data_IF_660592691640
#
_entry.id   IF_660592691640
#
_cell.length_a   1.000
_cell.length_b   1.000
_cell.length_c   1.000
_cell.angle_alpha   90.00
_cell.angle_beta   90.00
_cell.angle_gamma   90.00
#
_symmetry.space_group_name_H-M   'P 1'
#
loop_
_entity.id
_entity.type
_entity.pdbx_description
1 polymer ?
#
# COMPACT_ATOMS: atom_id res chain seq x y z
N UNK A 1 -16.13 -17.24 -0.38
CA UNK A 1 -14.60 -17.89 -0.83
C UNK A 1 -14.17 -16.35 -1.57
N UNK A 2 -12.90 -17.09 -1.13
CA UNK A 2 -12.02 -16.13 -1.68
C UNK A 2 -12.30 -15.52 -3.33
N UNK A 3 -12.43 -14.37 -3.78
CA UNK A 3 -12.27 -14.06 -4.78
C UNK A 3 -10.98 -14.64 -5.64
N UNK A 4 -11.50 -15.41 -6.80
CA UNK A 4 -10.25 -15.79 -7.40
C UNK A 4 -10.55 -15.48 -9.41
N UNK A 5 -11.27 -14.51 -9.43
CA UNK A 5 -11.10 -13.76 -10.97
C UNK A 5 -10.48 -12.33 -10.70
N UNK A 6 -9.59 -12.74 -11.75
CA UNK A 6 -8.11 -11.96 -11.79
C UNK A 6 -8.97 -10.36 -12.91
N UNK A 7 -10.04 -10.94 -14.11
CA UNK A 7 -10.35 -10.26 -15.27
C UNK A 7 -11.70 -9.47 -14.97
N UNK A 8 -12.09 -8.29 -14.74
CA UNK A 8 -12.90 -7.83 -14.68
C UNK A 8 -14.16 -6.64 -15.57
N UNK A 9 -14.10 -7.72 -16.13
CA UNK A 9 -15.64 -6.54 -17.27
C UNK A 9 -16.57 -5.23 -17.36
N UNK A 10 -16.12 -4.21 -17.20
CA UNK A 10 -16.59 -3.07 -16.51
C UNK A 10 -17.15 -2.79 -18.75
N UNK A 11 -18.14 -2.34 -18.76
CA UNK A 11 -18.78 -1.23 -20.20
C UNK A 11 -17.66 -0.22 -20.66
N UNK A 12 -17.10 0.37 -19.77
CA UNK A 12 -16.58 1.64 -20.38
C UNK A 12 -15.17 1.88 -19.45
N UNK A 13 -14.78 0.81 -18.42
CA UNK A 13 -13.38 0.64 -18.31
C UNK A 13 -12.82 -0.38 -18.60
N UNK A 14 -11.70 -0.11 -19.72
CA UNK A 14 -11.03 -1.39 -20.06
C UNK A 14 -9.66 -1.86 -19.18
N UNK A 15 -8.84 -3.21 -19.20
CA UNK A 15 -7.78 -3.22 -18.78
C UNK A 15 -8.12 -3.42 -17.37
N UNK A 16 -9.17 -3.34 -16.98
CA UNK A 16 -8.77 -4.02 -15.64
C UNK A 16 -9.63 -5.26 -14.81
N UNK A 17 -8.21 -5.29 -13.77
CA UNK A 17 -7.73 -6.29 -13.49
C UNK A 17 -6.82 -6.46 -12.42
N UNK A 18 -7.22 -7.22 -11.59
CA UNK A 18 -6.55 -7.89 -9.98
C UNK A 18 -5.03 -8.13 -10.16
N UNK A 19 -4.59 -8.03 -9.25
CA UNK A 19 -2.73 -8.15 -9.01
C UNK A 19 -2.48 -9.64 -8.19
N UNK A 20 -3.69 -10.10 -8.16
CA UNK A 20 -3.76 -11.27 -6.81
C UNK A 20 -4.06 -12.17 -8.43
N UNK A 21 -3.14 -13.26 -7.19
CA UNK A 21 -3.80 -14.80 -7.69
C UNK A 21 -2.39 -15.63 -8.74
N UNK A 22 -1.36 -15.15 -8.12
CA UNK A 22 0.24 -14.85 -8.98
C UNK A 22 0.59 -15.93 -8.00
N UNK A 23 1.10 -17.15 -8.24
CA UNK A 23 2.69 -17.69 -7.32
C UNK A 23 3.52 -16.69 -7.13
N UNK A 24 4.02 -16.31 -5.84
CA UNK A 24 5.16 -15.98 -5.16
C UNK A 24 5.89 -16.41 -4.05
N UNK A 25 6.94 -15.66 -3.57
CA UNK A 25 7.75 -16.36 -2.41
C UNK A 25 7.19 -16.58 -1.31
N UNK A 26 6.15 -15.93 -0.84
CA UNK A 26 4.77 -16.28 0.34
C UNK A 26 4.07 -17.36 0.09
N UNK A 27 4.13 -17.74 -1.20
CA UNK A 27 2.83 -18.88 -1.64
C UNK A 27 2.03 -18.16 -2.94
N UNK A 28 0.73 -17.16 -2.42
CA UNK A 28 -0.14 -17.04 -3.81
C UNK A 28 -0.31 -15.07 -3.14
N UNK A 29 -0.29 -14.42 -4.24
CA UNK A 29 -0.80 -12.83 -4.01
C UNK A 29 -2.16 -12.77 -3.86
N UNK A 30 -2.48 -12.15 -2.43
CA UNK A 30 -3.42 -11.69 -2.18
C UNK A 30 -4.59 -10.93 -3.37
N UNK A 31 -5.78 -11.68 -3.63
CA UNK A 31 -6.91 -10.82 -4.35
C UNK A 31 -7.39 -9.62 -3.50
N UNK A 32 -7.78 -8.52 -4.60
CA UNK A 32 -8.70 -7.40 -3.23
C UNK A 32 -7.70 -6.40 -3.00
N UNK A 33 -6.26 -6.19 -3.40
CA UNK A 33 -5.33 -5.26 -2.51
C UNK A 33 -5.26 -4.44 -3.60
N UNK A 34 -4.44 -4.71 -4.98
CA UNK A 34 -4.13 -3.92 -6.13
C UNK A 34 -5.15 -4.36 -6.94
N UNK A 35 -5.78 -3.16 -7.85
CA UNK A 35 -6.17 -3.45 -9.19
C UNK A 35 -5.44 -2.43 -10.22
N UNK A 36 -5.59 -2.92 -11.59
CA UNK A 36 -4.91 -1.95 -12.74
C UNK A 36 -5.57 -1.88 -13.70
N UNK A 37 -6.22 -0.94 -14.44
CA UNK A 37 -6.60 -0.48 -15.54
C UNK A 37 -6.69 0.85 -16.50
N UNK A 38 -7.36 0.59 -17.38
CA UNK A 38 -7.26 2.03 -18.04
C UNK A 38 -7.88 3.16 -17.10
N UNK A 39 -7.66 4.30 -18.06
CA UNK A 39 -8.56 5.45 -17.40
C UNK A 39 -9.93 5.31 -17.51
N UNK A 40 -10.31 5.57 -16.50
CA UNK A 40 -12.47 5.47 -16.48
C UNK A 40 -12.70 6.19 -17.51
N UNK A 41 -13.96 6.14 -18.23
CA UNK A 41 -14.51 6.64 -19.27
C UNK A 41 -15.81 7.30 -18.38
N UNK A 42 -17.03 7.86 -19.14
CA UNK A 42 -18.13 8.28 -18.64
C UNK A 42 -18.84 7.05 -18.31
N UNK A 43 -18.95 6.38 -17.00
CA UNK A 43 -19.27 5.09 -16.39
C UNK A 43 -20.48 4.96 -16.60
N UNK A 44 -21.20 3.70 -17.37
CA UNK A 44 -22.53 3.00 -16.97
C UNK A 44 -22.75 2.77 -15.53
N UNK A 45 -24.52 2.92 -15.06
CA UNK A 45 -25.07 2.88 -14.08
C UNK A 45 -24.43 1.06 -13.49
N UNK A 46 -23.82 0.16 -14.45
CA UNK A 46 -23.79 -1.03 -14.26
C UNK A 46 -21.98 -1.15 -13.85
N UNK A 47 -21.05 -0.14 -14.36
CA UNK A 47 -20.01 -0.10 -14.37
C UNK A 47 -20.08 0.38 -13.17
N UNK A 48 -20.86 1.81 -12.15
CA UNK A 48 -20.52 2.29 -10.51
C UNK A 48 -21.31 1.56 -10.00
N UNK A 49 -22.15 0.49 -10.60
CA UNK A 49 -22.36 -0.95 -9.08
C UNK A 49 -21.69 -1.85 -8.60
N UNK A 50 -20.71 -2.43 -10.13
CA UNK A 50 -19.56 -2.86 -10.28
C UNK A 50 -18.49 -2.54 -9.00
N UNK A 51 -18.35 -1.97 -9.43
CA UNK A 51 -17.01 -0.43 -8.80
C UNK A 51 -17.24 -0.18 -7.41
N UNK A 52 -18.43 0.00 -6.85
CA UNK A 52 -19.10 0.22 -5.68
C UNK A 52 -18.56 -1.07 -5.03
N UNK A 53 -19.05 -2.54 -5.58
CA UNK A 53 -19.12 -4.12 -5.44
C UNK A 53 -17.46 -4.29 -5.09
N UNK A 54 -16.25 -3.90 -5.40
CA UNK A 54 -15.15 -4.06 -5.24
C UNK A 54 -14.84 -3.63 -3.94
N UNK A 55 -15.55 -2.72 -3.80
CA UNK A 55 -15.39 -1.37 -2.01
C UNK A 55 -13.80 -0.81 -2.62
N UNK A 56 -13.76 -0.90 -3.41
CA UNK A 56 -12.48 0.07 -3.91
C UNK A 56 -12.46 1.48 -2.39
N UNK A 57 -10.90 1.70 -1.84
CA UNK A 57 -10.58 2.96 -1.09
C UNK A 57 -9.45 4.25 -1.51
N UNK A 58 -9.40 3.64 -2.91
CA UNK A 58 -8.07 4.70 -3.36
C UNK A 58 -7.98 4.09 -4.81
N UNK A 59 -7.80 5.47 -5.90
CA UNK A 59 -7.37 5.25 -6.61
C UNK A 59 -6.32 6.00 -7.17
N UNK A 60 -5.51 5.89 -7.76
CA UNK A 60 -3.94 6.28 -7.78
C UNK A 60 -3.84 6.43 -9.80
N UNK A 61 -3.89 7.89 -10.00
CA UNK A 61 -4.00 7.92 -11.57
C UNK A 61 -2.59 8.85 -11.68
N UNK A 62 -1.77 8.31 -12.53
CA UNK A 62 -0.51 8.30 -13.10
C UNK A 62 -0.16 9.18 -14.23
N UNK A 63 -1.79 9.74 -15.05
CA UNK A 63 -1.97 10.94 -15.91
C UNK A 63 -1.49 11.46 -16.04
N UNK A 64 -0.81 12.38 -17.30
CA UNK A 64 -0.33 13.82 -16.98
C UNK A 64 -1.38 15.24 -16.79
N UNK A 65 -1.31 15.95 -16.80
CA UNK A 65 -2.29 17.17 -16.24
C UNK A 65 -3.58 17.11 -17.67
N UNK A 66 -3.09 17.59 -18.06
CA UNK A 66 -3.63 17.88 -19.46
C UNK A 66 -5.06 16.54 -19.84
N UNK A 67 -4.70 15.30 -19.42
CA UNK A 67 -5.21 14.40 -19.95
C UNK A 67 -6.44 14.53 -18.18
N UNK A 68 -5.97 14.73 -17.55
CA UNK A 68 -6.74 14.38 -16.36
C UNK A 68 -7.74 15.69 -16.61
N UNK A 69 -7.48 17.26 -16.51
CA UNK A 69 -8.43 17.93 -17.01
C UNK A 69 -9.23 17.89 -17.90
N UNK A 70 -9.35 17.42 -19.14
CA UNK A 70 -9.72 16.81 -20.14
C UNK A 70 -10.74 15.54 -20.27
N UNK A 71 -10.38 14.24 -18.99
CA UNK A 71 -10.94 13.33 -18.40
C UNK A 71 -10.76 13.09 -17.36
N UNK A 72 -11.93 14.10 -16.31
CA UNK A 72 -11.48 13.60 -15.11
C UNK A 72 -12.13 12.07 -14.38
N UNK A 73 -11.08 11.94 -13.37
CA UNK A 73 -12.53 10.24 -12.86
C UNK A 73 -13.10 10.69 -12.14
N UNK A 74 -13.98 9.64 -12.44
CA UNK A 74 -15.20 9.87 -11.45
C UNK A 74 -15.02 10.01 -10.01
N UNK A 75 -15.83 10.70 -9.36
CA UNK A 75 -15.42 10.86 -7.86
C UNK A 75 -16.77 9.96 -7.23
N UNK A 76 -16.04 9.12 -6.52
CA UNK A 76 -16.56 8.05 -5.77
C UNK A 76 -16.33 8.55 -4.02
N UNK A 77 -17.84 8.39 -3.46
CA UNK A 77 -18.08 8.68 -2.22
C UNK A 77 -17.20 7.88 -1.00
N UNK A 78 -15.92 8.29 -0.42
CA UNK A 78 -15.19 7.83 0.56
C UNK A 78 -14.05 6.98 -0.47
N UNK A 79 -14.04 7.23 -1.11
CA UNK A 79 -12.59 6.86 -2.60
C UNK A 79 -11.68 7.41 -2.24
N UNK A 80 -10.34 7.56 -1.81
CA UNK A 80 -9.41 8.51 -1.94
C UNK A 80 -8.57 8.75 -3.27
N UNK A 81 -8.39 9.87 -3.90
CA UNK A 81 -7.75 10.22 -5.11
C UNK A 81 -6.50 10.48 -4.83
N UNK A 82 -5.48 9.97 -5.30
CA UNK A 82 -3.92 10.30 -5.69
C UNK A 82 -4.21 10.82 -6.90
N UNK A 83 -3.56 11.93 -7.30
CA UNK A 83 -2.80 12.22 -8.50
C UNK A 83 -1.45 12.41 -8.40
N UNK A 84 -0.63 11.60 -9.46
CA UNK A 84 0.29 11.14 -9.31
C UNK A 84 0.98 11.54 -11.02
N UNK A 85 2.03 12.40 -11.12
CA UNK A 85 2.45 12.48 -12.50
C UNK A 85 3.36 11.64 -12.61
N UNK A 86 3.49 11.19 -14.04
CA UNK A 86 4.76 10.30 -14.41
C UNK A 86 5.15 10.77 -15.45
N UNK A 87 6.53 11.45 -15.44
CA UNK A 87 7.29 11.60 -16.33
C UNK A 87 7.59 10.47 -17.81
N UNK A 88 7.55 10.79 -18.91
CA UNK A 88 7.86 10.05 -19.93
C UNK A 88 6.35 10.30 -20.85
N UNK A 89 6.07 11.29 -21.14
CA UNK A 89 5.03 11.67 -21.29
C UNK A 89 4.56 12.37 -22.79
N UNK A 90 3.59 11.45 -23.16
CA UNK A 90 2.60 11.64 -24.43
C UNK A 90 3.44 11.37 -25.23
N UNK A 91 3.91 11.47 -26.02
CA UNK A 91 5.77 11.48 -26.81
C UNK A 91 5.10 9.38 -27.10
N UNK A 92 4.62 9.15 -28.26
CA UNK A 92 4.40 8.30 -29.39
C UNK A 92 6.13 7.34 -29.17
N UNK A 93 6.30 6.52 -28.54
CA UNK A 93 7.40 5.57 -28.82
C UNK A 93 7.51 5.47 -30.28
N UNK A 94 8.86 5.57 -30.48
CA UNK A 94 8.98 5.76 -32.02
C UNK A 94 9.12 3.70 -32.70
N UNK A 95 9.81 3.01 -32.00
CA UNK A 95 10.16 1.91 -31.51
C UNK A 95 10.14 1.24 -30.11
N UNK A 96 10.34 -0.09 -30.22
CA UNK A 96 11.03 -0.61 -28.92
C UNK A 96 12.12 -0.07 -28.11
N UNK A 97 12.99 0.42 -28.66
CA UNK A 97 14.05 0.99 -27.68
C UNK A 97 13.64 2.43 -27.30
N UNK A 98 12.91 2.97 -27.98
CA UNK A 98 12.56 4.35 -27.45
C UNK A 98 11.68 4.10 -26.51
N UNK A 99 10.61 2.84 -26.77
CA UNK A 99 9.60 2.67 -25.63
C UNK A 99 9.95 1.91 -24.07
N UNK A 100 11.53 1.29 -24.25
CA UNK A 100 12.06 0.91 -23.19
C UNK A 100 12.98 2.14 -22.23
N UNK A 101 13.17 3.36 -23.33
CA UNK A 101 14.10 4.59 -23.00
C UNK A 101 12.96 5.18 -21.98
N UNK A 102 11.96 4.92 -22.77
CA UNK A 102 10.71 5.81 -21.65
C UNK A 102 10.16 5.23 -20.61
N UNK A 103 10.60 3.88 -20.04
CA UNK A 103 10.52 3.12 -19.07
C UNK A 103 11.21 3.82 -17.99
N UNK A 104 12.61 4.01 -18.73
CA UNK A 104 13.49 4.48 -17.76
C UNK A 104 13.60 5.85 -16.93
N UNK A 105 12.78 7.01 -18.22
CA UNK A 105 12.47 8.18 -17.85
C UNK A 105 11.49 8.48 -16.76
N UNK A 106 10.12 6.99 -16.54
CA UNK A 106 9.38 6.84 -15.52
C UNK A 106 10.27 6.74 -14.05
N UNK A 107 11.54 6.06 -13.85
CA UNK A 107 12.32 5.17 -12.67
C UNK A 107 13.55 6.11 -12.48
N UNK A 108 13.66 6.96 -12.97
CA UNK A 108 15.02 7.34 -12.72
C UNK A 108 14.38 8.65 -12.08
N UNK A 109 13.64 9.40 -11.86
CA UNK A 109 13.30 10.56 -11.25
C UNK A 109 13.11 9.90 -9.43
N UNK A 110 13.41 10.45 -8.89
CA UNK A 110 13.89 8.86 -7.92
C UNK A 110 12.65 9.46 -6.84
N UNK A 111 12.63 10.85 -7.01
CA UNK A 111 11.10 11.61 -6.57
C UNK A 111 10.05 11.41 -6.57
N UNK A 112 9.62 11.51 -7.97
CA UNK A 112 8.56 10.88 -8.62
C UNK A 112 8.25 9.22 -8.00
N UNK A 113 8.94 8.20 -8.32
CA UNK A 113 9.46 6.72 -8.33
C UNK A 113 9.10 6.75 -6.92
N UNK A 114 9.68 7.10 -6.06
CA UNK A 114 9.40 7.04 -4.54
C UNK A 114 8.29 7.52 -4.23
N UNK A 115 7.45 8.47 -4.56
CA UNK A 115 6.65 8.59 -4.14
C UNK A 115 5.13 8.24 -4.82
N UNK A 116 5.33 7.40 -5.97
CA UNK A 116 4.67 6.35 -6.45
C UNK A 116 4.22 5.27 -5.73
N UNK A 117 5.63 4.54 -5.68
CA UNK A 117 5.97 3.08 -4.57
C UNK A 117 5.26 3.41 -3.47
N UNK A 118 5.50 4.55 -2.46
CA UNK A 118 4.88 5.17 -0.46
C UNK A 118 3.42 4.92 -1.26
N UNK A 119 3.21 5.52 -2.07
CA UNK A 119 1.01 5.78 -2.39
C UNK A 119 1.12 4.15 -2.77
N UNK A 120 1.59 3.40 -3.08
CA UNK A 120 1.08 2.31 -3.50
C UNK A 120 1.03 1.47 -2.33
N UNK A 121 2.34 1.42 -1.46
CA UNK A 121 2.52 0.80 -0.07
C UNK A 121 0.94 1.41 0.88
N UNK A 122 0.92 2.54 0.97
CA UNK A 122 0.03 2.94 2.29
C UNK A 122 -1.13 3.56 1.60
N UNK A 123 -1.69 3.51 1.11
CA UNK A 123 -2.90 3.93 0.24
C UNK A 123 -4.15 3.05 0.93
N UNK A 124 -4.92 3.33 1.01
CA UNK A 124 -6.24 2.61 1.83
C UNK A 124 -6.89 1.50 0.32
N UNK A 125 -6.26 0.14 1.07
CA UNK A 125 -6.74 -0.82 0.05
C UNK A 125 -8.32 -1.25 -0.05
N UNK A 126 -8.70 -1.91 -0.73
CA UNK A 126 -8.24 -2.45 -2.17
C UNK A 126 -7.83 -0.79 -3.03
N UNK A 127 -6.88 -0.97 -3.92
CA UNK A 127 -6.27 0.50 -4.78
C UNK A 127 -6.81 0.50 -6.19
N UNK A 128 -6.87 1.29 -7.09
CA UNK A 128 -6.78 1.13 -8.14
C UNK A 128 -5.79 2.03 -8.52
N UNK A 129 -4.38 1.19 -9.40
CA UNK A 129 -3.78 2.05 -10.52
C UNK A 129 -3.99 2.22 -11.60
N UNK A 130 -4.11 3.37 -12.40
CA UNK A 130 -4.09 3.19 -14.03
C UNK A 130 -3.32 4.61 -14.52
N UNK A 131 -3.52 4.59 -15.66
CA UNK A 131 -3.02 5.53 -16.43
C UNK A 131 -4.18 5.73 -17.41
N UNK A 132 -3.80 6.31 -19.15
CA UNK A 132 -4.35 6.03 -20.45
C UNK A 132 -4.77 5.03 -20.44
N UNK A 133 -3.92 4.07 -21.16
CA UNK A 133 -4.16 2.71 -21.36
C UNK A 133 -4.10 1.45 -20.04
N UNK A 134 -3.78 1.77 -18.79
CA UNK A 134 -3.42 0.73 -18.14
C UNK A 134 -2.27 -0.16 -17.97
N UNK A 135 -1.37 -0.10 -19.50
CA UNK A 135 -0.46 -0.84 -20.17
C UNK A 135 0.78 -0.05 -19.76
N UNK A 136 1.61 0.59 -20.26
CA UNK A 136 2.90 1.15 -20.16
C UNK A 136 2.94 2.10 -19.02
N UNK A 137 3.17 2.87 -18.28
CA UNK A 137 3.26 3.61 -17.18
C UNK A 137 2.96 2.59 -15.79
N UNK A 138 1.52 2.22 -15.59
CA UNK A 138 0.50 1.38 -15.06
C UNK A 138 1.26 0.33 -15.00
N UNK A 139 1.90 -0.38 -16.12
CA UNK A 139 2.41 -1.67 -16.37
C UNK A 139 3.73 -1.71 -15.90
N UNK A 140 4.81 -0.80 -15.81
CA UNK A 140 5.99 -0.52 -15.41
C UNK A 140 6.07 -0.76 -13.77
N UNK A 141 5.28 0.45 -12.81
CA UNK A 141 4.90 -0.48 -11.74
C UNK A 141 4.19 -1.19 -11.16
N UNK A 142 3.39 -1.96 -11.69
CA UNK A 142 3.36 -3.06 -11.20
C UNK A 142 3.80 -4.17 -11.49
N UNK A 143 4.58 -4.52 -12.65
CA UNK A 143 5.46 -5.15 -12.36
C UNK A 143 6.24 -5.53 -11.34
N UNK A 144 7.09 -3.86 -11.20
CA UNK A 144 7.88 -4.00 -9.87
C UNK A 144 7.33 -4.38 -8.75
N UNK A 145 6.45 -3.93 -8.63
CA UNK A 145 5.87 -4.48 -7.50
C UNK A 145 5.38 -6.36 -7.31
N UNK A 146 4.89 -6.69 -8.32
CA UNK A 146 4.73 -8.45 -8.65
C UNK A 146 6.17 -8.76 -8.43
N UNK A 147 7.52 -8.30 -9.33
CA UNK A 147 8.69 -8.57 -9.13
C UNK A 147 8.75 -8.84 -7.48
N UNK A 148 8.45 -7.65 -6.81
CA UNK A 148 9.54 -7.61 -5.32
C UNK A 148 8.71 -8.40 -4.42
N UNK A 149 7.13 -8.90 -4.73
CA UNK A 149 6.54 -9.94 -3.86
C UNK A 149 7.05 -11.52 -4.56
N UNK A 150 8.23 -11.52 -4.98
CA UNK A 150 8.52 -12.70 -5.88
C UNK A 150 8.02 -13.75 -6.96
N UNK A 151 6.87 -12.93 -7.51
CA UNK A 151 6.38 -13.27 -9.13
C UNK A 151 7.12 -13.65 -9.91
N UNK A 152 7.19 -14.73 -10.29
CA UNK A 152 8.08 -14.96 -11.44
C UNK A 152 7.94 -14.17 -12.93
N UNK A 153 9.23 -13.71 -13.17
CA UNK A 153 9.36 -12.39 -14.63
C UNK A 153 8.51 -13.21 -15.89
N UNK A 154 8.28 -14.42 -16.24
CA UNK A 154 7.46 -14.97 -16.82
C UNK A 154 5.83 -14.91 -16.82
N UNK A 155 5.37 -14.95 -15.71
CA UNK A 155 4.02 -14.42 -14.87
C UNK A 155 4.01 -12.67 -15.31
N UNK A 156 5.29 -12.19 -14.79
CA UNK A 156 4.78 -10.78 -14.58
C UNK A 156 4.67 -10.19 -16.05
N UNK A 157 5.60 -11.05 -17.38
CA UNK A 157 5.83 -10.86 -18.51
C UNK A 157 4.70 -11.35 -19.06
N UNK A 158 3.63 -11.96 -18.99
CA UNK A 158 2.27 -12.56 -19.20
C UNK A 158 1.32 -11.76 -18.92
N UNK A 159 1.48 -11.41 -17.30
CA UNK A 159 0.35 -9.96 -17.01
C UNK A 159 0.84 -9.06 -18.07
N UNK A 160 1.74 -8.41 -18.09
CA UNK A 160 2.08 -6.79 -18.82
C UNK A 160 1.39 -7.60 -20.67
N UNK A 161 1.53 -8.74 -21.32
CA UNK A 161 0.74 -9.11 -22.62
C UNK A 161 -0.85 -9.73 -22.63
N UNK A 162 -1.08 -9.46 -21.09
CA UNK A 162 -2.39 -9.17 -21.29
C UNK A 162 -2.88 -8.16 -21.76
N UNK A 163 -2.48 -7.38 -21.82
CA UNK A 163 -2.79 -5.81 -22.23
C UNK A 163 -3.87 -4.91 -23.50
N UNK A 164 -2.90 -5.35 -24.28
CA UNK A 164 -3.15 -5.45 -26.07
C UNK A 164 -4.38 -6.17 -26.09
N UNK A 165 -4.88 -7.44 -25.40
CA UNK A 165 -5.96 -8.11 -25.59
C UNK A 165 -7.27 -7.59 -24.84
N UNK A 166 -7.15 -6.82 -23.54
CA UNK A 166 -7.75 -6.04 -23.14
C UNK A 166 -8.25 -4.74 -23.38
N UNK A 167 -7.88 -4.18 -24.61
CA UNK A 167 -7.97 -2.66 -25.07
C UNK A 167 -8.73 -2.42 -26.20
N UNK A 168 -9.87 -3.19 -26.50
CA UNK A 168 -10.31 -3.29 -27.94
C UNK A 168 -11.23 -1.89 -28.29
N UNK A 169 -11.36 -1.12 -27.41
CA UNK A 169 -11.79 0.20 -27.86
C UNK A 169 -10.72 1.23 -28.01
N UNK A 170 -9.66 1.02 -26.99
CA UNK A 170 -8.45 1.99 -27.61
C UNK A 170 -7.71 1.49 -28.88
N UNK A 171 -7.81 0.38 -29.10
CA UNK A 171 -7.23 -0.06 -30.51
C UNK A 171 -7.87 0.45 -31.74
N UNK A 172 -9.40 0.25 -31.42
CA UNK A 172 -10.17 0.75 -32.48
C UNK A 172 -10.15 2.44 -32.67
N UNK A 173 -10.35 3.23 -31.79
CA UNK A 173 -9.58 4.45 -32.09
C UNK A 173 -8.30 4.56 -32.67
N UNK A 174 -7.18 4.14 -32.32
CA UNK A 174 -5.77 4.23 -32.36
C UNK A 174 -5.93 4.10 -34.24
N UNK A 175 -6.26 3.28 -34.52
CA UNK A 175 -6.59 2.66 -35.97
C UNK A 175 -7.45 4.04 -36.79
N UNK A 176 -8.09 4.93 -36.15
CA UNK A 176 -8.60 5.90 -36.98
C UNK A 176 -7.90 7.31 -36.54
N UNK A 177 -6.99 7.00 -35.82
CA UNK A 177 -6.12 7.97 -35.54
C UNK A 177 -5.25 8.61 -36.53
N UNK A 178 -4.98 10.02 -36.99
CA UNK A 178 -4.24 10.53 -37.92
C UNK A 178 -2.94 10.45 -37.16
N UNK A 179 -2.85 10.15 -36.29
CA UNK A 179 -1.00 9.48 -35.34
C UNK A 179 -1.08 8.33 -35.61
N UNK A 180 -0.19 7.80 -35.86
CA UNK A 180 0.12 5.96 -36.40
C UNK A 180 0.83 5.54 -34.80
N UNK A 181 0.67 4.91 -34.09
CA UNK A 181 1.32 4.36 -33.13
C UNK A 181 2.10 2.63 -33.85
N UNK A 182 3.71 2.65 -33.56
CA UNK A 182 4.06 1.28 -34.38
C UNK A 182 3.47 0.05 -33.55
N UNK A 183 3.01 -0.80 -34.64
CA UNK A 183 2.58 -1.84 -34.11
C UNK A 183 3.08 -2.84 -33.11
N UNK A 184 4.47 -3.36 -33.17
CA UNK A 184 5.26 -3.46 -32.16
C UNK A 184 5.14 -2.79 -30.42
N UNK A 185 4.18 -1.47 -30.70
CA UNK A 185 4.16 -0.83 -29.52
C UNK A 185 2.54 -1.35 -29.16
N UNK A 186 1.80 -1.33 -29.72
CA UNK A 186 0.32 -1.62 -29.58
C UNK A 186 0.61 -3.02 -29.49
N UNK A 187 1.06 -3.97 -30.20
CA UNK A 187 0.45 -5.22 -29.58
C UNK A 187 2.42 -5.93 -29.49
N UNK A 188 2.86 -5.86 -28.24
CA UNK A 188 4.27 -6.42 -28.20
C UNK A 188 4.57 -7.75 -28.00
N UNK A 189 5.60 -8.44 -28.61
CA UNK A 189 5.94 -9.76 -28.43
C UNK A 189 6.06 -10.14 -27.26
N UNK A 190 6.65 -11.52 -26.99
CA UNK A 190 6.94 -11.69 -25.59
C UNK A 190 8.60 -11.84 -25.20
N UNK A 191 9.46 -10.86 -25.79
CA UNK A 191 11.05 -10.50 -25.49
C UNK A 191 10.60 -8.86 -25.32
N UNK A 192 9.60 -8.56 -25.31
CA UNK A 192 9.11 -7.23 -24.76
C UNK A 192 9.77 -6.72 -23.60
N UNK A 193 8.89 -7.04 -23.03
CA UNK A 193 8.76 -6.38 -21.21
C UNK A 193 10.41 -7.32 -20.69
N UNK A 194 10.49 -8.19 -21.21
CA UNK A 194 12.31 -8.77 -21.04
C UNK A 194 13.19 -8.31 -21.47
N UNK A 195 13.32 -7.62 -22.74
CA UNK A 195 14.26 -6.77 -22.84
C UNK A 195 14.28 -5.28 -22.01
N UNK A 196 13.19 -4.67 -21.57
CA UNK A 196 12.97 -3.75 -20.22
C UNK A 196 13.71 -4.29 -19.33
N UNK A 197 13.16 -5.54 -18.75
CA UNK A 197 13.85 -5.70 -17.14
C UNK A 197 15.44 -6.31 -17.63
N UNK A 198 15.69 -7.12 -18.05
CA UNK A 198 17.26 -7.66 -18.40
C UNK A 198 18.03 -5.90 -18.61
N UNK A 199 17.28 -4.74 -19.18
CA UNK A 199 18.12 -3.34 -19.89
C UNK A 199 17.81 -2.80 -17.64
N UNK A 200 17.13 -3.06 -17.21
CA UNK A 200 16.79 -2.68 -15.41
C UNK A 200 17.88 -3.13 -14.43
N UNK A 201 17.99 -4.90 -15.17
CA UNK A 201 18.80 -5.16 -14.23
C UNK A 201 20.18 -4.93 -14.11
N UNK A 202 20.39 -4.55 -15.67
CA UNK A 202 21.79 -4.15 -16.11
C UNK A 202 22.13 -2.84 -15.96
N UNK A 203 21.27 -1.83 -15.34
CA UNK A 203 21.87 -0.57 -14.87
C UNK A 203 21.35 -0.34 -13.49
N UNK A 204 20.44 -0.96 -12.66
CA UNK A 204 20.17 -0.83 -11.42
C UNK A 204 21.02 -2.26 -10.08
N UNK A 205 21.12 -2.81 -10.89
CA UNK A 205 21.54 -4.11 -10.61
C UNK A 205 20.25 -4.75 -9.80
N UNK A 206 19.70 -5.17 -8.48
CA UNK A 206 19.09 -6.02 -8.48
C UNK A 206 17.32 -4.87 -7.76
N UNK A 207 16.61 -5.27 -7.58
CA UNK A 207 15.12 -4.44 -6.99
C UNK A 207 15.55 -4.00 -5.62
N UNK A 208 16.55 -4.31 -4.76
CA UNK A 208 16.62 -3.71 -3.56
C UNK A 208 17.98 -2.65 -3.64
N UNK A 209 18.40 -3.21 -4.64
CA UNK A 209 19.31 -1.55 -5.13
C UNK A 209 19.04 -0.53 -5.50
N UNK A 210 17.29 -1.11 -6.93
CA UNK A 210 16.93 0.43 -7.27
C UNK A 210 16.42 1.08 -6.21
N UNK A 211 15.89 0.26 -5.53
CA UNK A 211 14.81 0.79 -4.08
C UNK A 211 15.59 1.67 -3.14
N UNK A 212 16.89 1.48 -2.66
CA UNK A 212 18.01 1.94 -2.08
C UNK A 212 18.20 3.07 -2.92
N UNK A 213 18.45 3.33 -3.90
CA UNK A 213 19.17 4.65 -4.69
C UNK A 213 17.65 5.83 -5.04
N UNK A 214 16.71 5.47 -4.81
CA UNK A 214 15.53 6.27 -4.90
C UNK A 214 15.06 5.90 -3.32
N UNK A 215 15.71 6.14 -2.39
CA UNK A 215 16.02 6.41 -0.96
C UNK A 215 14.45 5.25 -0.31
N UNK A 216 13.78 4.31 -0.60
CA UNK A 216 13.27 3.46 0.04
C UNK A 216 14.00 2.19 0.76
N UNK A 217 14.55 2.43 1.82
CA UNK A 217 15.03 1.40 2.47
C UNK A 217 14.14 0.79 3.86
N UNK A 218 13.96 1.78 4.56
CA UNK A 218 12.72 1.57 5.76
C UNK A 218 11.47 1.09 5.72
N UNK A 219 11.16 1.33 4.40
CA UNK A 219 9.71 0.84 4.26
C UNK A 219 9.44 -0.50 2.58
N UNK A 220 10.59 -0.81 2.66
CA UNK A 220 11.02 -1.63 1.34
C UNK A 220 10.36 -3.43 2.04
N UNK A 221 10.25 -3.62 3.28
CA UNK A 221 9.47 -4.87 3.85
C UNK A 221 7.91 -4.56 3.67
N UNK A 222 7.45 -3.83 3.85
CA UNK A 222 6.27 -3.19 3.15
C UNK A 222 5.84 -3.29 1.99
N UNK A 223 6.47 -2.87 0.46
CA UNK A 223 6.67 -3.30 -0.61
C UNK A 223 6.84 -4.68 -0.96
N UNK A 224 7.73 -5.46 -0.21
CA UNK A 224 7.55 -6.65 -0.87
C UNK A 224 7.13 -7.27 -0.11
N UNK A 225 6.19 -7.26 0.89
CA UNK A 225 4.54 -8.15 1.21
C UNK A 225 3.71 -7.55 0.94
N UNK A 226 3.48 -6.61 -0.27
CA UNK A 226 2.38 -5.25 -0.09
C UNK A 226 1.28 -6.49 -0.61
N UNK A 227 1.39 -7.34 -1.41
CA UNK A 227 0.41 -8.21 -2.07
C UNK A 227 0.19 -9.56 -1.22
N UNK A 228 0.25 -9.73 -0.36
CA UNK A 228 0.50 -10.04 1.02
C UNK A 228 -0.64 -10.77 1.98
N UNK A 229 -0.99 -11.49 2.83
CA UNK A 229 -2.29 -11.51 3.89
C UNK A 229 -2.44 -10.12 4.25
N UNK A 230 -3.27 -9.24 4.94
CA UNK A 230 -3.66 -8.25 5.59
C UNK A 230 -3.77 -8.90 7.40
N UNK A 231 -3.36 -8.24 8.11
CA UNK A 231 -3.62 -8.05 9.31
C UNK A 231 -4.11 -6.82 10.15
N UNK A 232 -5.04 -7.09 10.69
CA UNK A 232 -5.07 -5.81 11.85
C UNK A 232 -5.15 -5.75 13.21
N UNK A 233 -4.98 -4.93 13.97
CA UNK A 233 -4.26 -4.73 15.28
C UNK A 233 -5.00 -3.32 15.82
N UNK A 234 -5.16 -3.21 17.13
CA UNK A 234 -5.20 -2.08 18.32
C UNK A 234 -4.35 -2.19 18.87
N UNK A 235 -4.04 -0.68 19.08
CA UNK A 235 -3.08 -0.60 20.37
C UNK A 235 -2.87 0.70 21.25
N UNK A 236 -2.61 0.87 22.57
CA UNK A 236 -2.63 2.29 23.19
C UNK A 236 -1.59 2.79 23.75
N UNK A 237 -0.87 4.09 23.45
CA UNK A 237 0.04 4.88 24.30
C UNK A 237 -0.58 4.99 25.68
N UNK A 238 -0.22 3.96 26.77
CA UNK A 238 -0.53 4.87 28.19
C UNK A 238 -0.16 5.41 28.98
N UNK A 239 -0.78 6.29 29.47
CA UNK A 239 -0.09 7.32 30.54
C UNK A 239 -0.63 6.62 31.81
N UNK A 240 0.27 6.67 32.94
CA UNK A 240 -0.54 6.92 34.38
C UNK A 240 -0.25 8.48 35.03
N UNK A 241 -0.89 8.69 35.71
CA UNK A 241 -1.34 9.87 36.87
C UNK A 241 -0.31 11.08 36.85
N UNK A 242 1.32 10.62 36.40
CA UNK A 242 2.66 11.10 36.53
C UNK A 242 2.97 11.32 35.49
N UNK A 243 2.16 10.92 34.18
CA UNK A 243 2.56 11.38 32.53
C UNK A 243 3.77 10.74 31.86
N UNK A 244 4.35 9.05 32.66
CA UNK A 244 4.62 8.43 32.79
C UNK A 244 4.61 7.31 31.41
N UNK A 245 4.65 7.16 30.21
CA UNK A 245 4.29 5.81 29.25
C UNK A 245 5.05 4.72 29.78
N UNK A 246 3.16 3.45 29.59
CA UNK A 246 3.93 2.23 29.57
C UNK A 246 5.00 1.58 28.75
N UNK A 247 5.80 1.13 28.76
CA UNK A 247 6.09 0.42 27.62
C UNK A 247 7.04 -0.90 27.82
N UNK A 248 6.62 -2.23 27.14
CA UNK A 248 6.61 -3.62 27.26
C UNK A 248 7.92 -4.12 26.62
N UNK A 249 8.54 -4.77 27.27
CA UNK A 249 10.01 -5.62 27.02
C UNK A 249 9.39 -6.85 26.86
N UNK A 250 9.11 -7.31 25.40
CA UNK A 250 8.50 -8.76 24.63
C UNK A 250 9.05 -9.74 25.34
N UNK A 251 8.93 -10.72 25.04
CA UNK A 251 9.81 -12.42 25.41
C UNK A 251 11.01 -12.19 24.15
N UNK A 252 10.70 -11.46 23.08
CA UNK A 252 11.63 -11.76 21.40
C UNK A 252 12.84 -10.72 21.67
N UNK A 253 12.64 -10.15 22.89
CA UNK A 253 13.72 -9.36 23.53
C UNK A 253 13.88 -7.58 22.96
N UNK A 254 12.85 -7.20 22.14
CA UNK A 254 12.01 -5.83 21.93
C UNK A 254 11.66 -4.83 22.48
N UNK A 255 11.75 -3.79 22.69
CA UNK A 255 10.52 -2.85 23.36
C UNK A 255 9.60 -2.24 22.30
N UNK A 256 8.06 -2.71 23.11
CA UNK A 256 6.89 -1.73 22.14
C UNK A 256 5.74 -1.03 22.85
N UNK A 257 4.69 -0.83 22.56
CA UNK A 257 3.98 -0.56 23.07
C UNK A 257 2.53 -1.40 23.35
N UNK A 258 1.81 -1.42 24.07
CA UNK A 258 0.95 -2.37 24.43
C UNK A 258 -0.05 -2.38 22.80
N UNK A 259 -0.24 -3.68 22.44
CA UNK A 259 -0.91 -3.92 21.03
C UNK A 259 -1.45 -5.22 21.25
N UNK A 260 -2.28 -5.43 20.29
CA UNK A 260 -2.82 -7.06 20.20
C UNK A 260 -3.80 -7.34 18.63
N UNK A 261 -3.98 -8.38 18.20
CA UNK A 261 -5.06 -8.90 17.47
C UNK A 261 -6.15 -8.51 17.72
N UNK A 262 -7.09 -7.67 16.25
CA UNK A 262 -8.53 -7.29 16.90
C UNK A 262 -9.05 -8.92 16.48
N UNK A 263 -9.78 -9.49 18.01
CA UNK A 263 -10.59 -11.09 17.37
C UNK A 263 -11.85 -10.74 16.92
N UNK A 264 -12.30 -11.93 16.19
CA UNK A 264 -13.64 -11.81 15.86
C UNK A 264 -15.27 -11.77 16.86
N UNK A 265 -14.37 -11.43 18.18
CA UNK A 265 -15.38 -11.65 19.76
C UNK A 265 -15.55 -9.95 19.84
N UNK A 266 -14.27 -9.14 19.41
CA UNK A 266 -14.32 -7.75 19.73
C UNK A 266 -15.54 -6.78 18.93
N UNK A 267 -16.32 -6.15 19.31
CA UNK A 267 -17.59 -5.18 19.45
C UNK A 267 -17.02 -4.26 18.26
N UNK A 268 -15.37 -3.99 18.68
CA UNK A 268 -15.13 -2.61 17.79
C UNK A 268 -12.78 -2.62 18.06
N UNK A 269 -12.58 -1.68 17.08
CA UNK A 269 -11.35 -1.56 17.30
C UNK A 269 -10.67 -0.98 19.06
N UNK A 270 -11.95 -0.53 19.89
CA UNK A 270 -11.38 0.24 21.01
C UNK A 270 -11.52 -1.32 22.35
N UNK A 271 -13.01 -2.16 21.55
CA UNK A 271 -13.09 -3.14 22.66
C UNK A 271 -11.74 -4.11 22.77
N UNK A 272 -10.83 -4.49 21.47
CA UNK A 272 -9.54 -5.22 21.45
C UNK A 272 -8.53 -4.34 21.85
N UNK A 273 -8.29 -3.01 22.03
CA UNK A 273 -7.81 -2.26 22.63
C UNK A 273 -7.44 -2.58 24.23
N UNK A 274 -8.79 -2.69 24.77
CA UNK A 274 -9.03 -2.49 25.96
C UNK A 274 -8.99 -4.16 26.18
N UNK A 275 -9.10 -5.21 25.85
CA UNK A 275 -9.00 -6.47 25.84
C UNK A 275 -7.45 -6.80 25.90
N UNK A 276 -6.71 -5.99 24.66
CA UNK A 276 -5.34 -6.56 24.87
C UNK A 276 -4.64 -5.81 26.17
N UNK A 277 -4.89 -4.50 26.53
CA UNK A 277 -4.09 -4.11 28.00
C UNK A 277 -4.33 -4.45 28.68
N UNK A 278 -5.53 -5.17 28.77
CA UNK A 278 -5.74 -5.91 29.73
C UNK A 278 -5.24 -7.34 30.04
N UNK A 279 -5.22 -8.00 29.08
CA UNK A 279 -4.34 -9.50 28.88
C UNK A 279 -3.18 -9.45 28.83
N UNK A 280 -2.01 -8.28 28.56
CA UNK A 280 -0.93 -8.54 28.54
C UNK A 280 -0.21 -7.77 29.20
N UNK A 281 -1.29 -6.60 29.85
CA UNK A 281 -0.22 -5.97 31.19
C UNK A 281 -1.03 -5.99 32.76
N UNK A 282 -2.39 -6.76 32.31
CA UNK A 282 -3.46 -6.49 33.41
C UNK A 282 -4.09 -4.96 33.60
N UNK A 283 -3.90 -4.17 32.73
CA UNK A 283 -4.21 -2.71 33.22
C UNK A 283 -5.70 -2.43 32.98
N UNK A 284 -6.44 -1.49 33.38
CA UNK A 284 -7.42 -1.42 33.06
C UNK A 284 -7.47 -0.04 32.65
N UNK A 285 -7.83 0.49 31.14
CA UNK A 285 -7.64 1.91 30.43
C UNK A 285 -8.97 2.68 29.84
N UNK A 286 -8.80 4.10 30.18
CA UNK A 286 -9.59 4.46 29.92
C UNK A 286 -9.15 5.35 28.25
N UNK A 287 -10.07 5.12 27.19
CA UNK A 287 -9.71 5.46 26.42
C UNK A 287 -11.39 6.79 25.87
N UNK A 288 -10.81 7.88 25.70
CA UNK A 288 -11.62 9.40 25.40
C UNK A 288 -12.38 8.81 24.06
N UNK A 289 -13.75 9.16 23.82
CA UNK A 289 -14.98 9.01 22.73
C UNK A 289 -14.06 9.73 21.49
N UNK A 290 -13.62 10.82 21.35
CA UNK A 290 -12.96 12.07 20.57
C UNK A 290 -11.53 11.49 20.77
N UNK A 291 -11.11 10.70 21.30
CA UNK A 291 -9.49 10.79 21.04
C UNK A 291 -9.50 9.88 19.51
N UNK A 292 -8.48 10.65 18.49
CA UNK A 292 -8.08 10.78 17.57
C UNK A 292 -7.53 9.39 16.97
N UNK A 293 -7.10 8.88 16.15
CA UNK A 293 -6.73 7.44 15.42
C UNK A 293 -5.37 7.72 14.96
N UNK A 294 -4.54 7.40 15.31
CA UNK A 294 -3.15 7.17 14.32
C UNK A 294 -2.89 5.37 13.84
N UNK A 295 -2.66 5.61 12.49
CA UNK A 295 -2.37 4.09 11.80
C UNK A 295 -0.69 4.19 11.68
N UNK A 296 -0.57 2.91 11.97
CA UNK A 296 0.84 2.49 11.31
C UNK A 296 0.92 1.25 10.47
N UNK A 297 1.57 0.79 9.60
CA UNK A 297 1.74 -0.34 8.15
C UNK A 297 3.11 -0.69 8.28
N UNK A 298 3.42 -2.04 8.62
CA UNK A 298 4.68 -2.43 8.93
C UNK A 298 4.12 -4.33 8.70
N UNK A 299 5.37 -5.10 7.97
CA UNK A 299 5.73 -5.87 7.29
C UNK A 299 6.39 -6.93 8.36
N UNK A 300 5.59 -7.37 9.57
CA UNK A 300 6.53 -8.11 10.87
C UNK A 300 7.36 -9.13 10.27
N UNK A 301 6.43 -10.29 8.84
CA UNK A 301 7.16 -11.29 8.74
C UNK A 301 6.47 -11.26 6.91
N UNK A 302 7.78 -11.81 5.86
CA UNK A 302 7.86 -12.22 4.59
C UNK A 302 5.97 -12.19 4.18
N UNK A 303 5.13 -11.27 3.72
CA UNK A 303 3.65 -12.14 2.98
C UNK A 303 2.26 -11.96 3.99
N UNK A 304 3.01 -11.13 5.38
CA UNK A 304 2.27 -10.18 6.14
C UNK A 304 2.36 -8.76 6.07
N UNK A 305 1.08 -8.20 5.91
CA UNK A 305 1.07 -6.79 5.78
C UNK A 305 0.17 -6.60 7.32
N UNK A 306 0.81 -5.69 8.55
CA UNK A 306 0.28 -5.57 9.65
C UNK A 306 -0.43 -3.75 10.12
N UNK A 307 -1.40 -3.76 9.83
CA UNK A 307 -2.17 -2.01 10.32
C UNK A 307 -2.49 -2.45 11.84
N UNK A 308 -1.77 -1.00 12.52
CA UNK A 308 -2.29 -0.89 14.04
C UNK A 308 -2.99 0.35 13.93
N UNK A 309 -3.85 0.47 14.88
CA UNK A 309 -4.98 1.78 15.50
C UNK A 309 -4.54 1.68 16.36
N UNK A 310 -3.57 3.13 16.59
CA UNK A 310 -3.27 3.42 17.60
C UNK A 310 -4.51 4.79 18.34
N UNK A 311 -4.62 4.45 19.59
CA UNK A 311 -5.16 5.41 20.33
C UNK A 311 -4.56 6.02 21.86
N UNK A 312 -4.40 7.21 22.23
CA UNK A 312 -4.22 7.49 23.67
C UNK A 312 -5.21 7.20 25.02
N UNK A 313 -4.79 6.42 25.40
CA UNK A 313 -5.12 6.28 26.63
C UNK A 313 -4.34 6.52 28.27
N UNK A 314 -5.29 6.54 29.24
CA UNK A 314 -5.09 6.87 30.66
C UNK A 314 -5.30 5.50 31.56
N UNK A 315 -4.53 5.20 32.29
CA UNK A 315 -4.45 4.15 32.86
C UNK A 315 -5.67 3.98 33.95
N UNK A 316 -6.41 3.44 34.78
CA UNK A 316 -7.20 3.75 35.95
C UNK A 316 -6.64 2.83 36.99
N UNK A 317 -5.88 2.18 36.61
CA UNK A 317 -5.31 1.25 37.67
C UNK A 317 -3.72 1.25 37.74
N UNK A 318 -2.75 1.04 38.95
CA UNK A 318 -1.50 0.87 38.84
C UNK A 318 -0.91 -0.72 39.05
N UNK A 319 -1.77 -1.98 39.16
CA UNK A 319 -1.91 -3.27 39.20
C UNK A 319 -1.14 -3.77 37.95
N UNK A 320 0.22 -3.76 37.15
CA UNK A 320 0.64 -4.14 36.57
C UNK A 320 0.60 -6.15 37.05
N UNK A 321 -0.36 -7.00 35.64
CA UNK A 321 -0.09 -8.09 35.63
C UNK A 321 0.53 -8.72 34.24
N UNK A 322 1.55 -9.16 34.22
CA UNK A 322 1.79 -9.60 33.12
C UNK A 322 1.84 -10.94 32.58
N UNK A 323 0.94 -10.88 31.15
CA UNK A 323 1.43 -11.97 30.83
C UNK A 323 2.26 -12.88 30.51
N UNK A 324 3.39 -13.79 31.36
CA UNK A 324 4.42 -14.36 30.33
C UNK A 324 5.02 -14.49 29.10
N UNK A 325 4.02 -15.31 28.43
CA UNK A 325 3.62 -15.69 27.95
C UNK A 325 4.64 -14.74 26.15
N UNK A 326 3.88 -13.58 26.22
CA UNK A 326 4.60 -12.75 25.21
C UNK A 326 5.23 -11.17 25.66
N UNK A 327 5.01 -10.80 27.18
CA UNK A 327 5.90 -9.89 27.75
C UNK A 327 6.64 -10.32 28.79
N UNK A 328 7.92 -9.92 28.70
CA UNK A 328 9.28 -10.30 29.95
C UNK A 328 8.76 -9.33 30.69
N UNK A 329 8.62 -8.10 30.79
CA UNK A 329 8.60 -6.86 31.57
C UNK A 329 7.66 -6.08 31.31
N UNK A 330 7.89 -4.77 32.26
CA UNK A 330 6.99 -3.64 31.80
C UNK A 330 7.34 -2.49 32.24
N UNK A 331 7.31 -1.21 31.77
CA UNK A 331 8.40 -0.03 32.36
C UNK A 331 7.19 1.12 32.43
N UNK A 332 7.01 1.79 33.30
CA UNK A 332 6.57 3.02 33.27
C UNK A 332 7.94 3.95 33.22
N UNK A 333 7.80 4.49 31.85
CA UNK A 333 9.26 5.68 31.77
C UNK A 333 8.78 7.13 31.17
N UNK A 334 9.63 7.99 31.45
CA UNK A 334 9.30 9.73 30.83
C UNK A 334 8.84 9.53 29.70
N UNK A 335 8.46 10.31 28.93
CA UNK A 335 8.11 10.02 26.95
C UNK A 335 9.49 9.97 26.74
N UNK A 336 10.69 10.14 26.77
CA UNK A 336 11.86 10.79 26.50
C UNK A 336 12.48 9.57 26.63
N UNK A 337 12.72 8.62 28.07
CA UNK A 337 13.21 7.92 27.79
C UNK A 337 12.27 6.46 27.54
N UNK A 338 11.24 6.39 27.22
CA UNK A 338 10.29 5.77 26.21
C UNK A 338 10.62 5.57 24.99
N UNK A 339 10.88 6.96 24.40
CA UNK A 339 11.31 7.13 22.80
C UNK A 339 12.95 6.37 22.39
N UNK A 340 13.62 6.42 23.22
CA UNK A 340 14.80 5.84 23.43
C UNK A 340 15.00 4.67 23.67
N UNK A 341 14.47 3.77 24.27
CA UNK A 341 14.31 2.52 24.55
C UNK A 341 13.38 1.59 23.20
N UNK A 342 11.89 1.89 22.74
CA UNK A 342 11.99 1.83 21.88
C UNK A 342 12.46 1.61 20.72
N UNK A 343 12.13 -0.06 20.34
CA UNK A 343 13.04 -0.67 19.49
C UNK A 343 12.65 -0.61 17.78
N UNK A 344 11.41 0.18 17.56
CA UNK A 344 10.99 0.61 15.97
C UNK A 344 10.49 2.17 15.78
N UNK A 345 11.31 2.78 14.59
CA UNK A 345 10.61 3.55 13.92
C UNK A 345 9.59 4.01 14.39
N UNK A 346 8.56 2.98 14.32
CA UNK A 346 7.13 3.41 14.07
C UNK A 346 6.38 3.90 15.16
N UNK A 347 7.15 3.09 16.50
CA UNK A 347 6.25 3.29 17.93
C UNK A 347 7.24 4.35 18.35
N UNK A 348 8.12 5.01 17.78
CA UNK A 348 8.80 6.26 18.32
C UNK A 348 7.60 7.17 17.82
N UNK A 349 7.30 7.31 16.56
CA UNK A 349 6.65 8.28 15.98
C UNK A 349 5.03 7.74 16.63
N UNK A 350 4.20 6.54 17.18
CA UNK A 350 3.47 6.98 17.52
C UNK A 350 3.44 7.51 18.74
N UNK A 351 4.75 7.47 19.51
CA UNK A 351 4.92 7.86 21.21
C UNK A 351 4.43 9.59 20.66
N UNK A 352 5.81 9.98 19.70
CA UNK A 352 5.46 11.52 19.69
C UNK A 352 4.02 12.17 19.43
N UNK A 353 3.42 11.35 18.32
CA UNK A 353 1.91 11.46 18.11
C UNK A 353 1.06 12.12 19.47
N UNK A 354 1.24 10.69 20.31
CA UNK A 354 0.27 10.24 21.43
C UNK A 354 0.75 11.58 22.66
N UNK A 355 1.91 11.74 22.83
CA UNK A 355 2.53 12.76 23.18
C UNK A 355 1.98 14.31 23.27
N UNK A 356 2.00 14.31 21.41
CA UNK A 356 1.49 15.50 21.39
C UNK A 356 -0.29 15.56 21.05
N UNK A 357 -1.18 14.65 21.05
CA UNK A 357 -2.43 14.43 21.83
C UNK A 357 -2.46 14.79 23.24
N UNK A 358 -1.73 14.00 24.13
CA UNK A 358 -1.82 14.67 25.37
C UNK A 358 -1.56 16.09 26.18
N UNK A 359 -0.54 16.89 25.18
CA UNK A 359 -0.23 17.79 25.52
C UNK A 359 -1.13 18.73 24.95
N UNK A 360 -1.89 19.14 24.31
CA UNK A 360 -3.22 19.76 23.92
C UNK A 360 -4.19 19.45 25.20
N UNK A 361 -4.48 18.85 25.98
CA UNK A 361 -5.42 18.21 26.94
C UNK A 361 -5.26 18.96 27.76
N UNK A 362 -3.97 19.20 28.71
CA UNK A 362 -3.12 20.31 29.20
C UNK A 362 -3.57 22.20 29.27
N UNK A 363 -3.57 22.15 27.49
CA UNK A 363 -4.21 23.73 27.77
C UNK A 363 -5.49 24.06 27.63
N UNK A 364 -6.61 22.98 27.74
CA UNK A 364 -7.40 23.83 28.10
C UNK A 364 -8.19 23.50 29.38
#
# INVERSE_FOLDING_TARGET
MPNSIRHYNFDEIENFRDLGGYECRYGVTHYDVIYRSAAFGPLTERDKEKFKSLNIKSIIDLRDPAAKEKYPDPIFEGVKHYTLNVNGNGRIAKDRADMIESYFEMLEDPFTARKIFLTLAFAPKPTVIHCTAGKDRTGVFCAIILLLNGVSIDDVNNDYLLSPSLLPKLHAKSLNSPVKIPQEILYPDNEFFLDFYKAFIAKYGTLEEYFDSIGIVEDLPVLESLLGKRERSSGAVIFNGKGEVLVEHMELGHYSLVKGHIEATDKDEIAACLREAKEEVGLNILIKDDCPVMETIYSPYDGIIKTVAWRVADTINEDIKIDKKEVADVYWLTPEDAYHVLSYTSDRKVLEWAFYQKSKELKV
#
